data_IF_272754485339
#
_entry.id   IF_272754485339
#
_cell.length_a   1.000
_cell.length_b   1.000
_cell.length_c   1.000
_cell.angle_alpha   90.00
_cell.angle_beta   90.00
_cell.angle_gamma   90.00
#
_symmetry.space_group_name_H-M   'P 1'
#
loop_
_entity.id
_entity.type
_entity.pdbx_description
1 polymer ?
#
# COMPACT_ATOMS: atom_id res chain seq x y z
N UNK A 1 -5.49 28.60 1.08
CA UNK A 1 -5.02 27.08 1.08
C UNK A 1 -6.29 26.57 0.48
N UNK A 2 -5.98 25.27 0.20
CA UNK A 2 -7.18 24.25 -0.27
C UNK A 2 -7.56 23.98 1.34
N UNK A 3 -8.98 23.82 1.17
CA UNK A 3 -9.44 23.15 2.44
C UNK A 3 -8.81 21.49 2.92
N UNK A 4 -8.65 21.38 4.22
CA UNK A 4 -7.84 19.46 4.36
C UNK A 4 -9.31 18.85 3.92
N UNK A 5 -8.70 18.07 3.05
CA UNK A 5 -9.74 16.66 2.87
C UNK A 5 -10.07 16.29 4.55
N UNK A 6 -11.30 15.61 4.58
CA UNK A 6 -11.39 14.94 5.75
C UNK A 6 -10.95 13.52 5.63
N UNK A 7 -10.32 12.88 6.55
CA UNK A 7 -10.03 11.71 5.91
C UNK A 7 -10.60 10.90 5.97
N UNK A 8 -10.99 9.50 4.75
CA UNK A 8 -11.85 8.74 4.40
C UNK A 8 -12.73 8.27 5.44
N UNK A 9 -12.31 7.83 6.51
CA UNK A 9 -12.50 7.12 7.39
C UNK A 9 -14.18 7.76 8.33
N UNK A 10 -13.88 8.91 8.26
CA UNK A 10 -14.71 10.51 8.96
C UNK A 10 -15.74 9.86 7.61
N UNK A 11 -16.17 9.65 6.59
CA UNK A 11 -16.99 9.88 5.74
C UNK A 11 -17.98 8.19 5.40
N UNK A 12 -16.49 7.05 5.26
CA UNK A 12 -17.03 6.01 5.07
C UNK A 12 -16.66 5.27 6.27
N UNK A 13 -17.67 4.15 6.43
CA UNK A 13 -17.32 3.02 7.52
C UNK A 13 -16.54 1.75 7.29
N UNK A 14 -16.81 1.46 5.63
CA UNK A 14 -16.11 0.60 5.12
C UNK A 14 -15.28 0.85 3.62
N UNK A 15 -14.10 0.57 3.97
CA UNK A 15 -12.51 1.37 3.09
C UNK A 15 -13.51 0.47 1.67
N UNK A 16 -14.20 -0.53 1.29
CA UNK A 16 -14.66 -0.74 0.36
C UNK A 16 -15.66 0.28 -0.66
N UNK A 17 -16.01 1.28 0.31
CA UNK A 17 -17.19 2.20 -0.41
C UNK A 17 -16.30 3.38 -0.23
N UNK A 18 -15.59 3.44 0.06
CA UNK A 18 -14.47 4.50 -0.28
C UNK A 18 -13.12 4.38 -1.67
N UNK A 19 -12.10 3.24 -1.71
CA UNK A 19 -12.01 2.33 -2.64
C UNK A 19 -12.62 1.81 -4.04
N UNK A 20 -13.87 2.38 -4.21
CA UNK A 20 -14.40 1.96 -5.75
C UNK A 20 -13.91 2.97 -7.04
N UNK A 21 -14.34 2.17 -8.16
CA UNK A 21 -13.95 3.03 -9.22
C UNK A 21 -12.79 3.43 -9.47
N UNK A 22 -13.48 4.98 -10.14
CA UNK A 22 -12.30 5.72 -10.44
C UNK A 22 -11.30 6.39 -8.86
N UNK A 23 -11.67 6.03 -7.66
CA UNK A 23 -10.72 6.17 -6.98
C UNK A 23 -9.62 5.19 -6.51
N UNK A 24 -10.21 4.03 -6.80
CA UNK A 24 -9.24 2.98 -6.55
C UNK A 24 -8.28 2.78 -7.94
N UNK A 25 -8.86 2.98 -8.98
CA UNK A 25 -7.69 3.04 -10.41
C UNK A 25 -6.77 3.97 -9.84
N UNK A 26 -7.28 5.17 -9.40
CA UNK A 26 -6.44 6.39 -9.44
C UNK A 26 -5.43 6.07 -8.04
N UNK A 27 -5.64 5.31 -7.37
CA UNK A 27 -5.02 5.39 -6.04
C UNK A 27 -3.96 3.94 -6.45
N UNK A 28 -4.39 3.18 -6.87
CA UNK A 28 -3.37 2.12 -7.57
C UNK A 28 -1.99 2.28 -8.92
N UNK A 29 -2.65 3.55 -9.41
CA UNK A 29 -2.15 3.95 -10.85
C UNK A 29 -0.78 4.92 -10.19
N UNK A 30 -1.24 5.75 -8.91
CA UNK A 30 -0.53 7.16 -8.67
C UNK A 30 1.07 6.51 -8.46
N UNK A 31 1.81 6.77 -9.08
CA UNK A 31 3.73 7.42 -9.04
C UNK A 31 4.02 7.82 -7.81
N UNK A 32 3.41 9.16 -7.58
CA UNK A 32 3.55 9.68 -6.41
C UNK A 32 3.02 8.88 -4.70
N UNK A 33 1.97 8.62 -4.73
CA UNK A 33 1.53 7.29 -3.94
C UNK A 33 2.76 6.54 -3.76
N UNK A 34 2.53 5.66 -4.71
CA UNK A 34 3.68 4.71 -4.51
C UNK A 34 5.24 4.94 -4.31
N UNK A 35 5.80 5.86 -4.72
CA UNK A 35 7.07 6.54 -4.64
C UNK A 35 7.04 7.04 -2.92
N UNK A 36 6.17 7.68 -2.58
CA UNK A 36 5.80 7.74 -0.63
C UNK A 36 5.65 6.66 0.01
N UNK A 37 4.83 5.42 -0.39
CA UNK A 37 4.78 4.22 0.31
C UNK A 37 6.07 3.49 0.33
N UNK A 38 6.98 3.80 -0.67
CA UNK A 38 7.90 3.19 -0.94
C UNK A 38 8.68 3.92 0.34
N UNK A 39 9.02 5.21 0.47
CA UNK A 39 9.87 5.58 1.33
C UNK A 39 9.64 5.25 2.65
N UNK A 40 8.12 5.08 3.33
CA UNK A 40 7.61 4.77 4.35
C UNK A 40 7.87 3.39 4.73
N UNK A 41 8.06 2.27 3.84
CA UNK A 41 8.24 1.01 4.31
C UNK A 41 10.13 1.25 4.52
N UNK A 42 10.44 1.64 3.65
CA UNK A 42 11.85 1.32 3.62
C UNK A 42 12.21 2.08 5.17
N UNK A 43 11.92 3.65 5.54
CA UNK A 43 11.99 4.01 6.99
C UNK A 43 11.55 2.95 7.93
N UNK A 44 10.68 2.32 7.52
CA UNK A 44 9.84 1.36 9.05
C UNK A 44 10.41 0.21 9.07
N UNK A 45 11.40 -0.52 8.22
CA UNK A 45 12.81 -1.29 7.97
C UNK A 45 13.70 -0.96 8.69
N UNK A 46 14.12 -0.02 8.44
CA UNK A 46 15.31 0.62 8.71
C UNK A 46 14.98 0.78 10.82
N UNK A 47 13.67 1.13 11.15
CA UNK A 47 13.71 1.25 12.12
C UNK A 47 13.27 -0.12 13.24
N UNK A 48 12.47 -0.94 12.14
CA UNK A 48 12.35 -2.24 13.15
C UNK A 48 13.97 -3.45 13.23
N UNK A 49 15.29 -3.08 12.79
CA UNK A 49 16.23 -3.71 12.47
C UNK A 49 16.01 -4.99 12.01
N UNK A 50 14.89 -5.39 11.15
CA UNK A 50 15.18 -6.33 10.33
C UNK A 50 16.15 -6.56 8.87
N UNK A 51 16.29 -7.47 8.46
CA UNK A 51 17.47 -8.27 7.58
C UNK A 51 17.17 -9.15 6.86
N UNK A 52 17.18 -8.81 5.29
CA UNK A 52 16.91 -10.08 4.36
C UNK A 52 18.33 -11.30 4.61
N UNK A 53 17.76 -12.53 4.79
CA UNK A 53 16.30 -13.03 4.28
C UNK A 53 15.74 -13.07 5.81
N UNK A 54 14.81 -12.51 5.76
CA UNK A 54 13.78 -12.72 6.72
C UNK A 54 12.07 -12.63 6.00
N UNK A 55 11.37 -13.16 7.04
CA UNK A 55 9.79 -13.14 6.40
C UNK A 55 9.23 -11.78 6.93
N UNK A 56 8.51 -11.22 6.41
CA UNK A 56 7.58 -10.20 6.31
C UNK A 56 6.10 -10.89 7.01
N UNK A 57 5.37 -9.98 7.13
CA UNK A 57 3.97 -10.23 7.69
C UNK A 57 3.21 -8.22 6.91
N UNK A 58 2.76 -7.88 5.96
CA UNK A 58 2.03 -7.14 5.51
C UNK A 58 0.55 -6.68 5.92
N UNK A 59 0.49 -6.27 7.05
CA UNK A 59 -1.14 -5.95 7.18
C UNK A 59 -1.59 -5.02 6.38
N UNK A 60 -2.86 -4.90 5.50
CA UNK A 60 -3.23 -4.01 4.65
C UNK A 60 -2.30 -3.91 3.59
N UNK A 61 -1.91 -4.56 2.33
CA UNK A 61 -0.94 -4.47 1.64
C UNK A 61 -0.82 -3.77 0.55
N UNK A 62 -2.55 -3.58 0.25
CA UNK A 62 -3.57 -3.42 -0.79
C UNK A 62 -2.70 -3.44 -1.87
N UNK A 63 -2.38 -2.47 -2.95
CA UNK A 63 -1.70 -3.04 -4.60
C UNK A 63 -0.27 -2.94 -4.39
N UNK A 64 0.22 -3.62 -2.93
CA UNK A 64 1.48 -4.40 -2.83
C UNK A 64 2.83 -2.58 -3.44
N UNK A 65 2.42 -1.40 -2.68
CA UNK A 65 3.46 -0.74 -2.79
C UNK A 65 4.62 -0.88 -1.79
N UNK A 66 4.46 -1.49 -0.49
CA UNK A 66 5.28 -1.83 0.57
C UNK A 66 5.61 -3.29 0.24
N UNK A 67 5.22 -3.83 -0.41
CA UNK A 67 5.35 -5.42 -0.22
C UNK A 67 6.17 -6.03 -1.62
N UNK A 68 6.19 -5.17 -2.62
CA UNK A 68 6.86 -5.44 -3.63
C UNK A 68 8.39 -4.84 -3.46
N UNK A 69 8.54 -3.55 -3.09
CA UNK A 69 10.04 -3.43 -2.59
C UNK A 69 10.52 -4.00 -1.76
N UNK A 70 9.95 -4.26 -0.72
CA UNK A 70 10.53 -5.93 0.20
C UNK A 70 10.81 -6.64 -0.40
N UNK A 71 10.08 -7.36 -1.02
CA UNK A 71 10.17 -8.59 -2.00
C UNK A 71 11.83 -8.51 -2.51
N UNK A 72 11.42 -7.58 -3.35
CA UNK A 72 12.63 -7.05 -4.61
C UNK A 72 14.14 -6.65 -3.74
N UNK A 73 14.02 -6.80 -2.07
CA UNK A 73 15.11 -6.56 -1.36
C UNK A 73 15.45 -7.72 -0.56
N UNK A 74 15.03 -8.87 -1.06
CA UNK A 74 14.96 -10.14 -0.64
C UNK A 74 14.66 -10.94 0.73
N UNK A 75 13.47 -9.83 1.09
CA UNK A 75 12.61 -11.01 2.23
C UNK A 75 11.36 -11.32 1.30
N UNK A 76 10.83 -12.49 2.43
CA UNK A 76 9.66 -12.85 1.91
C UNK A 76 8.70 -12.28 2.75
N UNK A 77 7.56 -12.05 1.76
CA UNK A 77 6.28 -11.11 2.16
C UNK A 77 5.26 -11.83 2.25
N UNK A 78 4.76 -12.25 2.87
CA UNK A 78 3.27 -12.56 2.92
C UNK A 78 2.38 -11.30 3.16
N UNK A 79 1.21 -10.78 2.51
CA UNK A 79 0.52 -9.97 2.18
C UNK A 79 -1.09 -9.90 2.60
N UNK A 80 -1.30 -9.31 3.48
CA UNK A 80 -3.16 -9.42 3.56
C UNK A 80 -3.98 -7.69 3.37
N UNK A 81 -5.21 -8.33 2.44
CA UNK A 81 -5.53 -7.32 2.21
C UNK A 81 -7.24 -7.45 2.23
N UNK A 82 -7.71 -7.02 2.07
CA UNK A 82 -9.83 -6.84 2.63
C UNK A 82 -10.22 -6.59 1.25
N UNK A 83 -9.56 -5.46 0.43
CA UNK A 83 -9.67 -5.35 -0.47
C UNK A 83 -9.89 -5.95 -1.45
N UNK A 84 -10.31 -7.33 -2.39
CA UNK A 84 -10.49 -7.92 -3.58
C UNK A 84 -9.87 -6.94 -4.36
N UNK A 85 -10.18 -6.06 -4.88
CA UNK A 85 -9.90 -5.30 -5.91
C UNK A 85 -8.32 -4.63 -6.27
N UNK A 86 -7.67 -4.14 -4.63
CA UNK A 86 -6.49 -4.25 -4.47
C UNK A 86 -5.16 -4.90 -5.03
N UNK A 87 -6.09 -6.47 -4.63
CA UNK A 87 -5.21 -7.39 -5.20
C UNK A 87 -4.94 -7.66 -6.63
N UNK A 88 -5.73 -7.33 -7.51
CA UNK A 88 -6.20 -7.73 -8.99
C UNK A 88 -5.73 -6.82 -9.61
N UNK A 89 -5.96 -5.76 -9.71
CA UNK A 89 -4.92 -4.26 -10.51
C UNK A 89 -3.73 -4.14 -10.23
N UNK A 90 -2.97 -5.06 -11.29
CA UNK A 90 -1.19 -4.77 -11.43
C UNK A 90 -1.09 -4.47 -13.20
N UNK A 91 -0.75 -2.92 -12.99
CA UNK A 91 -0.18 -2.37 -14.33
C UNK A 91 1.10 -3.05 -14.44
N UNK A 92 1.67 -4.11 -14.69
CA UNK A 92 2.83 -4.14 -14.61
C UNK A 92 3.52 -3.89 -16.26
N UNK A 93 3.96 -2.68 -16.50
CA UNK A 93 4.54 -1.76 -17.87
C UNK A 93 6.12 -1.53 -17.60
#
# INVERSE_FOLDING_TARGET
MSPRKNPPEKEYSDPRDYFDGDVLTSYVRSKSMMNIQEQLILRALQLSGAHSPSLVLDLGMGAGFSSVPLHLKGFTVIGIELIWDMLVEYSIS
#
